data_IF_945909335126
#
_entry.id   IF_945909335126
#
_cell.length_a   1.000
_cell.length_b   1.000
_cell.length_c   1.000
_cell.angle_alpha   90.00
_cell.angle_beta   90.00
_cell.angle_gamma   90.00
#
_symmetry.space_group_name_H-M   'P 1'
#
loop_
_entity.id
_entity.type
_entity.pdbx_description
1 polymer ?
#
# COMPACT_ATOMS: atom_id res chain seq x y z
N UNK A 1 -4.39 -12.40 4.09
CA UNK A 1 -3.22 -12.18 2.45
C UNK A 1 -1.95 -11.91 3.35
N UNK A 2 -2.28 -10.95 4.30
CA UNK A 2 -0.22 -10.54 5.17
C UNK A 2 -0.94 -9.56 6.11
N UNK A 3 -0.37 -9.84 6.99
CA UNK A 3 0.05 -8.94 8.24
C UNK A 3 0.76 -7.67 8.14
N UNK A 4 0.60 -6.38 7.98
CA UNK A 4 1.97 -5.62 8.51
C UNK A 4 1.88 -5.20 9.72
N UNK A 5 3.27 -4.59 9.99
CA UNK A 5 4.20 -4.31 10.62
C UNK A 5 3.87 -2.86 10.91
N UNK A 6 3.96 -2.46 9.65
CA UNK A 6 3.98 -0.46 8.96
C UNK A 6 2.32 -0.21 9.27
N UNK A 7 2.52 1.08 9.71
CA UNK A 7 1.33 1.57 9.32
C UNK A 7 1.65 3.48 8.72
N UNK A 8 0.57 3.39 7.73
CA UNK A 8 0.88 5.09 7.29
C UNK A 8 0.52 5.94 8.12
N UNK A 9 1.65 7.21 7.72
CA UNK A 9 1.62 8.25 8.85
C UNK A 9 0.05 8.48 9.31
N UNK A 10 -0.37 9.17 10.14
CA UNK A 10 -2.03 9.55 10.90
C UNK A 10 -2.55 9.13 12.06
N UNK A 11 -3.20 10.07 12.57
CA UNK A 11 -3.98 9.40 13.71
C UNK A 11 -5.30 8.35 13.05
N UNK A 12 -5.58 7.68 13.47
CA UNK A 12 -6.84 7.03 13.21
C UNK A 12 -8.04 6.21 14.45
N UNK A 13 -7.40 7.34 15.86
CA UNK A 13 -8.05 7.45 16.99
C UNK A 13 -8.57 6.28 17.97
N UNK A 14 -7.38 5.09 17.02
CA UNK A 14 -7.72 3.74 17.81
C UNK A 14 -6.34 3.13 17.92
N UNK A 15 -5.46 3.86 18.71
CA UNK A 15 -4.12 3.12 19.09
C UNK A 15 -3.20 1.97 19.64
N UNK A 16 -4.48 1.10 19.85
CA UNK A 16 -4.64 -0.43 20.12
C UNK A 16 -5.27 -1.61 18.94
N UNK A 17 -6.07 -0.69 18.10
CA UNK A 17 -6.63 -1.65 17.41
C UNK A 17 -5.78 -1.81 15.84
N UNK A 18 -6.06 -2.96 15.33
CA UNK A 18 -5.81 -3.08 14.18
C UNK A 18 -7.08 -3.25 13.27
N UNK A 19 -6.74 -3.48 12.03
CA UNK A 19 -7.81 -3.17 10.78
C UNK A 19 -7.34 -3.76 9.51
N UNK A 20 -8.62 -3.75 8.83
CA UNK A 20 -8.07 -4.13 7.61
C UNK A 20 -8.02 -3.01 6.12
N UNK A 21 -7.24 -3.33 5.02
CA UNK A 21 -7.24 -2.61 4.13
C UNK A 21 -6.94 -3.32 2.51
N UNK A 22 -7.56 -3.25 1.70
CA UNK A 22 -7.64 -3.90 0.16
C UNK A 22 -6.16 -3.43 -0.08
N UNK A 23 -5.12 -3.50 0.35
CA UNK A 23 -3.65 -2.68 -0.19
C UNK A 23 -2.99 -3.46 1.01
N UNK A 24 -1.95 -3.75 0.26
CA UNK A 24 -0.37 -4.50 1.12
C UNK A 24 1.13 -3.08 1.08
N UNK A 25 1.23 -3.28 1.95
CA UNK A 25 2.69 -2.51 2.59
C UNK A 25 4.26 -3.30 2.18
N UNK A 26 5.04 -3.08 1.36
CA UNK A 26 6.43 -3.97 1.65
C UNK A 26 7.65 -3.30 2.76
N UNK A 27 6.69 -2.59 3.56
CA UNK A 27 7.15 -2.26 5.07
C UNK A 27 7.13 -2.95 5.98
N UNK A 28 7.91 -3.84 6.70
CA UNK A 28 7.87 -4.79 7.76
C UNK A 28 6.67 -5.67 7.35
N UNK A 29 6.50 -6.48 7.13
CA UNK A 29 5.21 -7.43 6.54
C UNK A 29 5.82 -8.91 6.64
N UNK A 30 4.71 -9.38 7.06
CA UNK A 30 4.43 -11.46 7.22
C UNK A 30 3.41 -11.48 6.36
N UNK A 31 4.17 -13.06 5.86
CA UNK A 31 2.57 -14.04 5.25
C UNK A 31 2.92 -14.94 5.61
N UNK A 32 2.18 -16.16 5.13
CA UNK A 32 1.81 -17.42 4.86
C UNK A 32 2.09 -18.32 4.04
N UNK A 33 2.68 -19.30 4.18
CA UNK A 33 3.17 -20.18 2.41
C UNK A 33 1.62 -20.47 1.73
N UNK A 34 0.35 -20.59 2.36
CA UNK A 34 -0.73 -20.73 1.41
C UNK A 34 -1.18 -19.78 0.74
N UNK A 35 -0.72 -18.26 1.47
CA UNK A 35 -1.26 -17.14 0.44
C UNK A 35 0.17 -16.95 -1.02
N UNK A 36 1.35 -16.98 -0.02
CA UNK A 36 2.76 -16.85 -0.86
C UNK A 36 2.47 -17.67 -2.17
N UNK A 37 2.36 -19.00 -2.03
CA UNK A 37 1.59 -19.87 -3.10
C UNK A 37 0.88 -19.62 -3.96
N UNK A 38 -0.36 -17.87 -3.51
CA UNK A 38 -1.05 -17.59 -4.65
C UNK A 38 -0.19 -16.46 -5.33
N UNK A 39 0.90 -15.56 -5.27
CA UNK A 39 1.90 -15.07 -5.89
C UNK A 39 2.01 -15.00 -7.40
N UNK A 40 1.72 -14.06 -8.29
CA UNK A 40 1.95 -14.46 -9.41
C UNK A 40 2.79 -12.98 -10.15
N UNK A 41 4.15 -13.85 -10.28
CA UNK A 41 5.17 -12.78 -10.40
C UNK A 41 5.08 -12.63 -12.33
N UNK A 42 4.18 -13.26 -12.89
CA UNK A 42 4.36 -13.54 -14.20
C UNK A 42 3.19 -11.88 -14.25
N UNK A 43 2.29 -11.66 -13.25
CA UNK A 43 1.46 -9.92 -13.68
C UNK A 43 0.04 -10.55 -14.29
N UNK A 44 -0.12 -11.92 -14.66
CA UNK A 44 -1.21 -12.15 -16.04
C UNK A 44 -2.49 -11.48 -15.38
N UNK A 45 -2.89 -11.35 -14.34
CA UNK A 45 -4.35 -10.23 -14.26
C UNK A 45 -4.08 -8.81 -14.66
N UNK A 46 -3.02 -8.33 -15.04
CA UNK A 46 -2.23 -6.91 -15.20
C UNK A 46 -3.59 -6.56 -16.68
N UNK A 47 -3.54 -7.55 -17.48
CA UNK A 47 -4.43 -6.43 -18.50
C UNK A 47 -5.83 -6.41 -18.09
N UNK A 48 -6.32 -7.95 -17.74
CA UNK A 48 -7.74 -7.53 -16.85
C UNK A 48 -7.65 -6.34 -16.07
N UNK A 49 -6.78 -5.83 -14.82
CA UNK A 49 -6.74 -4.30 -14.80
C UNK A 49 -6.68 -3.29 -15.39
N UNK A 50 -5.58 -3.90 -17.03
CA UNK A 50 -5.52 -2.42 -17.85
C UNK A 50 -6.83 -2.06 -18.91
N UNK A 51 -7.86 -3.06 -19.10
CA UNK A 51 -8.89 -2.80 -20.28
C UNK A 51 -10.21 -2.53 -18.81
N UNK A 52 -9.88 -2.44 -17.69
CA UNK A 52 -11.17 -2.14 -16.54
C UNK A 52 -10.71 -1.22 -15.62
N UNK A 53 -11.79 0.01 -16.21
CA UNK A 53 -11.35 1.54 -16.02
C UNK A 53 -12.13 1.40 -14.36
N UNK A 54 -12.89 0.97 -14.18
CA UNK A 54 -13.64 0.77 -12.35
C UNK A 54 -12.41 0.21 -11.92
N UNK A 55 -12.03 -1.04 -12.07
CA UNK A 55 -10.92 -2.35 -11.63
C UNK A 55 -9.74 -1.46 -11.21
N UNK A 56 -9.26 -0.44 -12.24
CA UNK A 56 -7.96 -0.24 -11.88
C UNK A 56 -8.02 1.15 -11.25
N UNK A 57 -9.30 1.75 -11.31
CA UNK A 57 -9.86 2.81 -9.81
C UNK A 57 -9.43 2.31 -8.68
N UNK A 58 -9.84 1.41 -8.60
CA UNK A 58 -10.33 0.38 -7.06
C UNK A 58 -8.75 0.46 -6.76
N UNK A 59 -7.94 -0.48 -7.46
CA UNK A 59 -6.35 -0.59 -7.47
C UNK A 59 -5.35 0.65 -6.91
N UNK A 60 -5.79 1.70 -8.22
CA UNK A 60 -5.30 2.70 -7.60
C UNK A 60 -5.66 3.55 -5.90
N UNK A 61 -6.46 2.82 -5.11
CA UNK A 61 -6.85 3.30 -4.04
C UNK A 61 -7.86 4.54 -4.32
N UNK A 62 -8.87 4.27 -5.50
CA UNK A 62 -9.71 5.28 -6.11
C UNK A 62 -8.78 6.21 -6.62
N UNK A 63 -8.27 5.71 -7.49
CA UNK A 63 -7.60 7.60 -7.78
C UNK A 63 -6.85 7.87 -7.36
N UNK A 64 -6.07 8.17 -5.82
CA UNK A 64 -5.49 8.18 -4.72
C UNK A 64 -3.86 8.04 -5.32
N UNK A 65 -3.40 6.89 -5.64
CA UNK A 65 -2.09 6.87 -6.06
C UNK A 65 -1.98 6.14 -7.25
N UNK A 66 -1.21 6.10 -7.97
CA UNK A 66 -0.58 5.24 -9.07
C UNK A 66 0.00 3.99 -9.03
N UNK A 67 -0.85 3.18 -8.78
CA UNK A 67 -0.18 1.33 -8.67
C UNK A 67 -0.27 1.15 -10.03
N UNK A 68 -1.54 1.47 -10.97
CA UNK A 68 -1.66 1.09 -11.96
C UNK A 68 -0.15 1.29 -13.26
N UNK A 69 -0.01 2.54 -13.10
CA UNK A 69 1.38 3.04 -13.54
C UNK A 69 2.21 2.31 -12.96
N UNK A 70 2.75 1.83 -11.69
CA UNK A 70 3.94 1.18 -11.27
C UNK A 70 3.84 -0.18 -11.98
N UNK A 71 2.51 -1.05 -12.36
CA UNK A 71 2.68 -2.16 -12.62
C UNK A 71 2.78 -1.90 -14.09
N UNK A 72 2.41 -0.60 -14.95
CA UNK A 72 3.11 -0.58 -16.31
C UNK A 72 4.42 -0.58 -16.53
N UNK A 73 4.91 0.16 -15.38
CA UNK A 73 6.72 0.30 -15.37
C UNK A 73 7.49 -0.73 -15.50
N UNK A 74 6.66 -1.69 -14.17
CA UNK A 74 7.17 -3.35 -13.96
C UNK A 74 7.06 -4.35 -15.51
N UNK A 75 5.86 -4.27 -16.17
CA UNK A 75 5.80 -4.72 -17.23
C UNK A 75 6.15 -4.29 -18.37
N UNK A 76 6.85 -3.16 -18.76
CA UNK A 76 7.62 -2.39 -19.53
C UNK A 76 9.22 -2.67 -19.07
N UNK A 77 9.38 -3.26 -18.05
CA UNK A 77 11.23 -3.28 -17.39
C UNK A 77 11.60 -2.19 -16.89
N UNK A 78 11.05 -1.28 -16.38
CA UNK A 78 11.85 -0.05 -16.41
C UNK A 78 11.36 0.33 -14.68
N UNK A 79 10.98 -1.01 -14.14
CA UNK A 79 11.39 -0.84 -12.54
C UNK A 79 11.71 -2.73 -12.57
N UNK A 80 11.78 -2.97 -11.39
CA UNK A 80 11.79 -4.42 -10.66
C UNK A 80 11.55 -4.71 -9.12
N UNK A 81 10.00 -4.69 -9.34
CA UNK A 81 9.29 -4.59 -8.32
C UNK A 81 8.60 -5.90 -7.75
N UNK A 82 9.19 -6.55 -6.65
CA UNK A 82 7.85 -7.96 -6.44
C UNK A 82 7.20 -7.40 -5.43
N UNK A 83 6.77 -6.31 -4.87
CA UNK A 83 5.41 -5.81 -3.88
C UNK A 83 4.75 -5.28 -4.83
N UNK A 84 4.59 -4.35 -6.13
CA UNK A 84 3.54 -4.56 -6.68
C UNK A 84 3.00 -5.07 -7.30
N UNK A 85 4.07 -6.55 -7.81
CA UNK A 85 3.34 -7.73 -8.44
C UNK A 85 2.83 -8.58 -6.84
N UNK A 86 3.11 -8.82 -5.85
CA UNK A 86 2.28 -9.09 -5.01
C UNK A 86 0.71 -8.08 -4.69
N UNK A 87 1.39 -6.88 -4.90
CA UNK A 87 -0.29 -6.04 -4.69
C UNK A 87 -1.02 -6.56 -5.54
N UNK A 88 -0.93 -6.74 -6.93
CA UNK A 88 -1.64 -7.02 -8.00
C UNK A 88 -2.20 -8.75 -7.29
N UNK A 89 -1.48 -9.63 -7.20
CA UNK A 89 -2.03 -10.71 -6.95
C UNK A 89 -2.82 -10.74 -5.58
N UNK A 90 -2.78 -10.09 -4.44
CA UNK A 90 -3.74 -9.97 -3.40
C UNK A 90 -5.00 -9.32 -3.65
N UNK A 91 -4.96 -8.17 -4.66
CA UNK A 91 -5.91 -7.55 -4.97
C UNK A 91 -7.13 -8.25 -5.91
N UNK A 92 -6.12 -8.98 -6.90
CA UNK A 92 -7.35 -9.79 -7.70
C UNK A 92 -8.53 -11.04 -6.79
N UNK A 93 -7.51 -11.56 -5.85
CA UNK A 93 -8.04 -12.01 -5.12
C UNK A 93 -8.87 -11.80 -3.94
N UNK A 94 -9.46 -10.46 -4.19
CA UNK A 94 -10.37 -9.44 -2.93
C UNK A 94 -9.36 -9.53 -1.35
N UNK A 95 -8.13 -9.66 -1.67
CA UNK A 95 -7.46 -9.84 -0.50
C UNK A 95 -7.39 -8.96 0.78
N UNK A 96 -7.38 -9.09 2.12
CA UNK A 96 -7.53 -8.35 2.95
C UNK A 96 -6.23 -8.49 3.48
N UNK A 97 -5.30 -6.88 4.27
CA UNK A 97 -4.15 -6.80 4.79
C UNK A 97 -4.28 -6.36 6.38
N UNK A 98 -4.13 -6.98 7.42
CA UNK A 98 -4.08 -6.82 8.40
C UNK A 98 -3.34 -5.98 9.39
N UNK A 99 -3.70 -4.56 9.01
CA UNK A 99 -2.66 -3.28 9.28
C UNK A 99 -2.66 -2.63 11.25
N UNK A 100 -1.59 -2.49 11.95
CA UNK A 100 -1.94 -2.04 13.19
C UNK A 100 -2.24 -0.73 12.90
N UNK A 101 -2.63 -0.04 13.89
CA UNK A 101 -3.37 1.70 14.07
C UNK A 101 -1.94 2.64 13.87
N UNK A 102 -1.02 2.12 14.35
CA UNK A 102 0.43 2.37 14.46
C UNK A 102 1.25 1.95 13.93
N UNK A 103 2.18 2.32 13.76
CA UNK A 103 3.30 1.46 12.96
C UNK A 103 4.18 0.97 13.96
N UNK A 104 4.26 -0.57 14.05
CA UNK A 104 5.64 -1.55 14.46
C UNK A 104 6.80 -1.00 14.14
N UNK A 105 6.66 -0.99 13.00
CA UNK A 105 8.46 -0.84 12.20
C UNK A 105 8.47 0.43 11.77
N UNK A 106 9.84 0.82 11.26
CA UNK A 106 9.89 2.25 10.95
C UNK A 106 11.15 1.57 9.79
N UNK A 107 10.86 2.28 8.34
CA UNK A 107 11.53 1.72 7.15
C UNK A 107 12.68 3.72 7.48
N UNK A 108 13.93 2.78 7.44
CA UNK A 108 15.17 3.61 8.05
C UNK A 108 15.60 4.17 6.50
N UNK A 109 15.60 3.59 5.49
CA UNK A 109 16.40 3.77 3.68
C UNK A 109 15.48 4.74 3.23
N UNK A 110 14.18 5.53 3.64
CA UNK A 110 13.93 6.88 3.23
C UNK A 110 14.70 8.62 3.46
N UNK A 111 16.14 8.27 4.36
CA UNK A 111 16.82 9.22 4.29
C UNK A 111 17.34 9.28 3.33
N UNK A 112 17.68 8.68 1.85
CA UNK A 112 17.93 8.95 0.63
C UNK A 112 19.38 7.71 0.90
N UNK A 113 19.69 7.14 1.86
CA UNK A 113 20.45 5.90 1.81
C UNK A 113 19.63 4.53 1.12
N UNK A 114 18.38 4.50 0.97
CA UNK A 114 18.13 3.40 0.49
C UNK A 114 18.10 3.15 -1.36
N UNK A 115 18.29 1.66 -1.44
CA UNK A 115 18.33 1.42 -3.22
C UNK A 115 17.21 2.17 -3.92
N UNK A 116 16.04 1.98 -2.92
CA UNK A 116 14.80 2.53 -3.77
C UNK A 116 14.06 3.24 -3.04
N UNK A 117 14.77 4.11 -2.01
CA UNK A 117 14.24 5.26 -1.59
C UNK A 117 15.24 6.55 -1.70
N UNK A 118 14.09 7.62 -2.39
CA UNK A 118 14.38 8.24 -2.22
C UNK A 118 14.71 9.41 -0.87
N UNK A 119 14.88 10.56 -0.97
CA UNK A 119 14.22 11.62 0.49
C UNK A 119 13.08 11.81 0.21
N UNK A 120 12.32 11.08 0.68
CA UNK A 120 10.85 11.18 1.72
C UNK A 120 10.92 11.72 2.57
N UNK A 121 10.41 12.76 3.36
CA UNK A 121 9.98 13.29 4.50
C UNK A 121 8.91 12.65 4.76
N UNK A 122 8.98 11.89 5.46
CA UNK A 122 7.73 10.72 5.58
C UNK A 122 7.92 10.63 7.37
N UNK A 123 7.20 11.26 8.44
CA UNK A 123 7.12 11.12 9.25
C UNK A 123 6.11 9.81 9.98
N UNK A 124 7.40 8.77 10.84
CA UNK A 124 7.03 7.46 10.50
C UNK A 124 7.01 7.46 12.50
N UNK A 125 5.76 7.67 12.86
CA UNK A 125 5.24 7.11 14.17
C UNK A 125 5.46 5.80 14.47
N UNK A 126 6.38 5.17 15.87
CA UNK A 126 6.13 4.13 16.18
C UNK A 126 5.16 4.10 17.56
N UNK A 127 4.71 2.97 17.07
CA UNK A 127 3.48 2.20 18.19
C UNK A 127 4.05 2.73 19.98
N UNK A 128 4.10 2.77 20.66
CA UNK A 128 4.55 2.66 21.92
C UNK A 128 4.06 1.20 22.54
N UNK A 129 5.04 1.07 24.07
CA UNK A 129 4.98 -0.25 24.68
C UNK A 129 3.74 -0.90 25.26
N UNK A 130 3.25 0.72 25.67
CA UNK A 130 1.87 1.27 26.19
C UNK A 130 0.86 0.16 25.61
N UNK A 131 1.09 0.82 24.15
CA UNK A 131 0.01 0.19 23.05
C UNK A 131 -0.11 -1.27 22.83
N UNK A 132 0.72 -2.32 23.74
CA UNK A 132 0.21 -3.58 23.86
C UNK A 132 -0.27 -4.16 24.80
N UNK A 133 -1.13 -5.15 24.42
CA UNK A 133 -1.46 -6.03 23.28
C UNK A 133 -2.17 -5.00 22.51
N UNK A 134 -2.14 -5.58 21.01
CA UNK A 134 -2.63 -4.85 20.23
C UNK A 134 -4.32 -6.07 20.09
N UNK A 135 -5.71 -5.04 19.82
CA UNK A 135 -6.74 -5.37 19.56
C UNK A 135 -7.36 -6.26 17.99
N UNK A 136 -7.43 -6.97 17.97
CA UNK A 136 -8.05 -7.51 16.59
C UNK A 136 -9.35 -7.39 16.36
N UNK A 137 -9.49 -7.19 15.69
CA UNK A 137 -11.14 -6.80 14.62
C UNK A 137 -12.02 -8.41 14.76
N UNK A 138 -13.39 -8.03 15.08
CA UNK A 138 -13.92 -9.54 15.10
C UNK A 138 -14.47 -9.72 13.51
N UNK A 139 -14.06 -9.04 12.42
CA UNK A 139 -15.11 -8.88 11.52
C UNK A 139 -14.07 -8.20 10.57
N UNK A 140 -13.97 -9.47 9.48
CA UNK A 140 -13.02 -9.28 8.26
C UNK A 140 -14.15 -8.48 7.24
N UNK A 141 -13.57 -7.13 7.47
CA UNK A 141 -14.15 -6.11 6.75
C UNK A 141 -13.19 -5.03 6.19
N UNK A 142 -13.25 -3.93 5.36
CA UNK A 142 -12.50 -2.71 5.34
C UNK A 142 -12.85 -1.91 5.78
N UNK A 143 -11.72 -1.17 6.73
CA UNK A 143 -12.26 -0.06 7.41
C UNK A 143 -11.82 1.27 6.90
N UNK A 144 -13.18 1.62 5.80
CA UNK A 144 -13.85 2.28 5.02
C UNK A 144 -13.41 3.71 5.04
N UNK A 145 -13.16 4.34 6.69
CA UNK A 145 -13.16 5.53 7.33
C UNK A 145 -11.57 5.36 7.11
N UNK A 146 -10.74 4.62 7.72
CA UNK A 146 -8.80 4.57 7.01
C UNK A 146 -8.63 4.59 5.67
N UNK A 147 -9.40 3.90 4.86
CA UNK A 147 -9.20 4.00 3.47
C UNK A 147 -9.39 5.12 2.63
N UNK A 148 -10.49 5.58 2.82
CA UNK A 148 -10.70 7.18 2.80
C UNK A 148 -9.71 8.28 3.03
N UNK A 149 -8.86 8.26 4.53
CA UNK A 149 -8.69 8.93 5.11
C UNK A 149 -7.19 9.24 4.16
N UNK A 150 -6.04 7.68 4.01
CA UNK A 150 -5.33 7.29 3.15
C UNK A 150 -5.21 7.76 2.05
N UNK A 151 -6.44 7.95 0.93
CA UNK A 151 -6.70 8.43 -0.26
C UNK A 151 -7.08 10.17 -0.26
N UNK A 152 -7.17 10.35 0.25
CA UNK A 152 -6.98 11.81 0.78
C UNK A 152 -5.75 12.15 1.10
N UNK A 153 -4.77 11.71 1.89
CA UNK A 153 -3.26 11.53 2.33
C UNK A 153 -2.47 11.41 0.77
N UNK A 154 -2.91 10.05 0.40
CA UNK A 154 -2.25 9.97 -1.12
C UNK A 154 -2.03 11.35 -2.25
N UNK A 155 -3.09 11.59 -1.73
CA UNK A 155 -3.62 13.18 -2.73
C UNK A 155 -2.82 14.43 -3.15
N UNK A 156 -2.62 14.49 -1.45
CA UNK A 156 -2.05 15.89 -0.80
C UNK A 156 -0.43 15.34 -0.92
N UNK A 157 0.24 14.44 -0.91
CA UNK A 157 1.26 13.93 -1.10
C UNK A 157 2.16 13.83 -2.66
N UNK A 158 0.91 13.45 -3.33
CA UNK A 158 1.52 14.18 -4.72
C UNK A 158 1.96 15.17 -5.64
N UNK A 159 1.18 16.08 -4.94
CA UNK A 159 0.98 17.62 -5.47
C UNK A 159 -0.06 17.85 -6.54
N UNK A 160 -0.55 19.59 -6.35
CA UNK A 160 -1.50 19.60 -7.05
C UNK A 160 -1.80 19.02 -8.45
N UNK A 161 -2.87 19.65 -9.10
CA UNK A 161 -2.96 19.42 -10.46
C UNK A 161 -2.75 19.81 -11.47
N UNK A 162 -1.45 20.55 -11.18
CA UNK A 162 0.19 21.68 -11.92
C UNK A 162 0.87 20.13 -11.75
N UNK A 163 1.36 19.84 -11.05
CA UNK A 163 2.77 18.45 -10.55
C UNK A 163 2.34 17.04 -11.33
N UNK A 164 1.13 17.07 -11.07
CA UNK A 164 0.42 15.93 -11.91
C UNK A 164 0.21 16.46 -13.63
N UNK A 165 -0.13 16.88 -14.33
CA UNK A 165 0.02 17.20 -15.83
C UNK A 165 1.63 17.16 -15.79
N UNK A 166 2.35 17.72 -15.04
CA UNK A 166 4.01 18.16 -15.29
C UNK A 166 4.86 16.76 -15.76
N UNK A 167 4.23 15.62 -15.06
CA UNK A 167 5.08 14.37 -14.74
C UNK A 167 4.36 13.59 -15.56
N UNK A 168 2.63 13.71 -16.48
CA UNK A 168 2.48 13.15 -17.61
C UNK A 168 2.41 13.65 -19.03
N UNK A 169 3.61 14.41 -19.14
CA UNK A 169 4.61 15.04 -20.06
C UNK A 169 5.90 14.67 -20.54
N UNK A 170 6.45 14.11 -18.80
CA UNK A 170 8.21 14.03 -18.34
C UNK A 170 8.24 12.11 -18.72
N UNK A 171 7.15 11.66 -18.64
CA UNK A 171 7.39 10.04 -18.58
C UNK A 171 7.02 8.84 -20.45
#
# INVERSE_FOLDING_TARGET
MQASGYMYPGEFGRPRDTLFLPMTSCWGWATWKRAWDRYDSTMAGYDVLRHNQALRRRFDVNGAYDYSGMLKRQAAGAIDSWGIRWYLSVFLLEGLVLYPSRSMVRNIGVDGSGTHGGHVALQQELAADSELPIRFPERLQIDEAVLARLAYDFRSMQGGLLTRLIRRFVA
#
